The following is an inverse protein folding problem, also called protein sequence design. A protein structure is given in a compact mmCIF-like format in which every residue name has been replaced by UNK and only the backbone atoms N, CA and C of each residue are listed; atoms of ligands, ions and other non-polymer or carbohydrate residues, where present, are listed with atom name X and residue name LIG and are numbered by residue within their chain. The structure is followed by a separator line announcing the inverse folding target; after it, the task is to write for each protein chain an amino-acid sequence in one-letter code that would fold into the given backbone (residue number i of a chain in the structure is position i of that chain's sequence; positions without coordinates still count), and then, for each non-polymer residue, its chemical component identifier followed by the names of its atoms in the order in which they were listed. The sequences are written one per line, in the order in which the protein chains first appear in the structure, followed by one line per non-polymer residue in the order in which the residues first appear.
data_IF_087860367742
#
_entry.id   IF_087860367742
#
_cell.length_a   1.000
_cell.length_b   1.000
_cell.length_c   1.000
_cell.angle_alpha   90.00
_cell.angle_beta   90.00
_cell.angle_gamma   90.00
#
_symmetry.space_group_name_H-M   'P 1'
#
loop_
_entity.id
_entity.type
_entity.pdbx_description
1 polymer ?
#
# COMPACT_ATOMS: atom_id res chain seq x y z
N UNK A 1 27.72 -14.04 -41.11
CA UNK A 1 27.32 -15.02 -40.62
C UNK A 1 27.89 -15.47 -39.07
N UNK A 2 29.37 -15.83 -39.29
CA UNK A 2 30.10 -16.69 -37.92
C UNK A 2 29.96 -15.82 -37.04
N UNK A 3 30.07 -14.52 -36.87
CA UNK A 3 30.45 -13.32 -36.31
C UNK A 3 28.85 -13.34 -34.74
N UNK A 4 27.68 -13.31 -35.98
CA UNK A 4 26.60 -12.84 -35.35
C UNK A 4 25.94 -14.41 -34.48
N UNK A 5 26.36 -15.54 -35.13
CA UNK A 5 26.06 -16.70 -34.00
C UNK A 5 26.99 -17.00 -33.34
N UNK A 6 28.56 -16.16 -32.74
CA UNK A 6 29.24 -16.23 -31.69
C UNK A 6 28.46 -14.95 -30.50
N UNK A 7 28.13 -14.07 -31.03
CA UNK A 7 27.48 -13.05 -30.48
C UNK A 7 26.30 -13.50 -29.56
N UNK A 8 25.79 -14.46 -30.55
CA UNK A 8 24.30 -14.97 -29.87
C UNK A 8 24.32 -15.93 -29.05
N UNK A 9 25.42 -16.46 -29.02
CA UNK A 9 25.73 -17.77 -28.31
C UNK A 9 26.34 -16.93 -26.91
N UNK A 10 27.61 -16.41 -26.82
CA UNK A 10 27.73 -15.32 -25.61
C UNK A 10 26.66 -14.47 -25.15
N UNK A 11 25.19 -14.01 -25.69
CA UNK A 11 24.44 -13.77 -25.02
C UNK A 11 23.49 -14.31 -24.41
N UNK A 12 23.18 -15.59 -24.80
CA UNK A 12 22.17 -16.72 -24.32
C UNK A 12 23.07 -17.48 -23.48
N UNK A 13 24.33 -17.33 -23.50
CA UNK A 13 25.03 -18.22 -22.16
C UNK A 13 25.03 -17.43 -20.87
N UNK A 14 25.51 -15.55 -21.38
CA UNK A 14 25.36 -15.09 -20.25
C UNK A 14 23.98 -14.85 -19.54
N UNK A 15 22.66 -14.99 -20.28
CA UNK A 15 21.27 -15.08 -19.97
C UNK A 15 20.89 -16.15 -18.91
N UNK A 16 21.65 -17.05 -19.58
CA UNK A 16 21.05 -18.72 -18.71
C UNK A 16 22.17 -18.81 -17.25
N UNK A 17 23.44 -17.98 -17.45
CA UNK A 17 24.41 -17.71 -15.71
C UNK A 17 23.46 -16.65 -14.98
N UNK A 18 22.69 -15.47 -15.57
CA UNK A 18 21.91 -14.65 -14.63
C UNK A 18 21.10 -15.57 -14.23
N UNK A 19 20.08 -15.83 -14.92
CA UNK A 19 18.92 -16.91 -14.46
C UNK A 19 19.08 -17.90 -13.63
N UNK A 20 20.32 -18.63 -13.69
CA UNK A 20 20.92 -19.34 -12.66
C UNK A 20 21.57 -19.00 -11.54
N UNK A 21 22.29 -17.99 -11.21
CA UNK A 21 22.74 -17.20 -10.34
C UNK A 21 21.00 -16.75 -9.48
N UNK A 22 20.17 -15.79 -10.17
CA UNK A 22 19.28 -15.42 -9.98
C UNK A 22 18.17 -16.38 -9.17
N UNK A 23 18.28 -17.81 -9.72
CA UNK A 23 17.44 -19.06 -9.06
C UNK A 23 18.12 -19.07 -7.65
N UNK A 24 19.29 -19.37 -7.60
CA UNK A 24 20.33 -19.91 -6.70
C UNK A 24 20.24 -18.82 -5.50
N UNK A 25 19.86 -18.07 -6.05
CA UNK A 25 19.78 -16.68 -5.01
C UNK A 25 18.34 -16.72 -4.46
N UNK A 26 17.48 -16.51 -4.90
CA UNK A 26 15.96 -17.07 -4.41
C UNK A 26 15.40 -18.25 -3.57
N UNK A 27 16.66 -19.43 -3.94
CA UNK A 27 16.49 -20.86 -3.29
C UNK A 27 17.03 -20.90 -1.75
N UNK A 28 18.37 -20.14 -1.75
CA UNK A 28 19.07 -19.78 -0.78
C UNK A 28 18.24 -18.43 0.47
N UNK A 29 18.12 -17.42 -0.42
CA UNK A 29 17.28 -16.60 1.02
C UNK A 29 15.75 -16.54 0.92
N UNK A 30 15.33 -17.41 0.09
CA UNK A 30 14.04 -17.12 -0.46
C UNK A 30 13.25 -15.74 -0.39
N UNK A 31 11.64 -15.67 -0.43
CA UNK A 31 10.80 -14.11 -0.67
C UNK A 31 10.65 -14.13 0.05
N UNK A 32 11.05 -13.04 1.09
CA UNK A 32 10.94 -12.11 2.52
C UNK A 32 10.53 -10.92 2.13
N UNK A 33 9.57 -10.32 2.82
CA UNK A 33 9.36 -8.62 2.81
C UNK A 33 10.41 -8.24 3.83
N UNK A 34 10.92 -6.97 3.02
CA UNK A 34 12.21 -5.89 3.40
C UNK A 34 12.35 -5.11 2.87
N UNK A 35 12.08 -4.11 3.59
CA UNK A 35 12.38 -2.13 3.20
C UNK A 35 13.15 -2.57 2.28
N UNK A 36 12.71 -1.73 0.94
CA UNK A 36 13.38 -1.31 -0.33
C UNK A 36 14.36 -0.55 0.43
N UNK A 37 15.93 -1.10 -0.57
CA UNK A 37 17.00 -0.19 -0.97
C UNK A 37 16.93 1.16 -0.68
N UNK A 38 17.68 2.62 -0.97
CA UNK A 38 17.36 3.91 -1.48
C UNK A 38 17.77 3.91 -3.02
N UNK A 39 17.99 3.24 -3.35
CA UNK A 39 18.59 3.41 -5.19
C UNK A 39 17.25 2.77 -5.36
N UNK A 40 16.63 1.60 -5.10
CA UNK A 40 15.62 0.44 -5.35
C UNK A 40 14.06 1.59 -5.10
N UNK A 41 14.54 2.22 -4.19
CA UNK A 41 13.06 2.92 -3.68
C UNK A 41 12.82 4.46 -4.87
N UNK A 42 14.25 5.01 -5.05
CA UNK A 42 14.23 6.24 -6.08
C UNK A 42 13.94 6.11 -7.43
N UNK A 43 14.34 4.73 -8.11
CA UNK A 43 13.39 4.34 -9.46
C UNK A 43 12.46 3.61 -9.38
N UNK A 44 11.83 3.08 -8.38
CA UNK A 44 10.83 2.83 -8.61
C UNK A 44 9.64 4.04 -8.73
N UNK A 45 10.26 4.42 -7.34
CA UNK A 45 9.31 6.24 -6.91
C UNK A 45 9.14 7.35 -8.62
N UNK A 46 10.48 7.25 -9.13
CA UNK A 46 11.20 8.00 -10.95
C UNK A 46 9.75 7.52 -11.42
N UNK A 47 9.31 5.77 -12.08
CA UNK A 47 8.86 4.93 -12.62
C UNK A 47 7.34 5.19 -12.10
N UNK A 48 6.97 5.34 -10.94
CA UNK A 48 5.20 5.61 -10.50
C UNK A 48 4.98 6.66 -11.00
N UNK A 49 6.03 8.23 -10.61
CA UNK A 49 5.79 9.12 -11.34
C UNK A 49 5.31 9.46 -12.78
N UNK A 50 6.42 9.13 -13.15
CA UNK A 50 6.38 8.87 -14.51
C UNK A 50 5.45 8.52 -15.57
N UNK A 51 5.44 7.29 -15.59
CA UNK A 51 4.75 6.54 -16.46
C UNK A 51 4.14 5.31 -15.80
N UNK A 52 4.22 4.83 -14.83
CA UNK A 52 3.59 3.77 -14.30
C UNK A 52 1.76 4.26 -13.52
N UNK A 53 1.84 5.15 -13.21
CA UNK A 53 0.44 6.21 -12.42
C UNK A 53 -0.02 6.86 -13.14
N UNK A 54 -1.28 6.28 -13.92
CA UNK A 54 -1.63 7.33 -15.02
C UNK A 54 -2.74 8.69 -14.55
N UNK A 55 -3.20 9.23 -15.27
CA UNK A 55 -4.50 10.28 -15.48
C UNK A 55 -3.78 11.58 -14.54
N UNK A 56 -2.45 11.82 -14.97
CA UNK A 56 -1.34 12.95 -14.61
C UNK A 56 -2.72 14.23 -14.80
N UNK A 57 -3.47 14.36 -16.07
CA UNK A 57 -3.69 15.43 -16.48
C UNK A 57 -5.41 15.53 -16.02
N UNK A 58 -5.99 14.75 -15.20
CA UNK A 58 -7.27 14.60 -14.69
C UNK A 58 -7.02 16.08 -13.21
N UNK A 59 -8.01 16.60 -13.13
CA UNK A 59 -7.98 17.46 -11.90
C UNK A 59 -9.17 17.39 -11.45
N UNK A 60 -9.39 17.10 -9.92
CA UNK A 60 -10.36 16.93 -8.82
C UNK A 60 -11.94 18.32 -9.09
N UNK A 61 -12.45 17.38 -9.60
CA UNK A 61 -13.60 17.93 -10.29
C UNK A 61 -14.92 18.54 -8.87
N UNK A 62 -14.41 18.45 -7.32
CA UNK A 62 -14.50 18.57 -6.24
C UNK A 62 -14.24 20.18 -6.08
N UNK A 63 -14.88 21.13 -5.33
CA UNK A 63 -14.26 21.87 -4.54
C UNK A 63 -13.71 21.45 -3.77
N UNK A 64 -12.82 22.08 -2.95
CA UNK A 64 -11.88 22.13 -1.67
C UNK A 64 -12.62 22.84 -0.43
N UNK A 65 -13.76 22.14 -0.15
CA UNK A 65 -14.74 22.89 0.72
C UNK A 65 -15.17 22.19 1.90
N UNK A 66 -15.24 22.42 3.41
CA UNK A 66 -14.99 21.51 4.30
C UNK A 66 -15.97 20.24 4.30
N UNK A 67 -17.30 20.35 3.46
CA UNK A 67 -17.96 19.65 3.38
C UNK A 67 -17.70 18.26 2.45
N UNK A 68 -16.71 18.53 1.59
CA UNK A 68 -16.09 17.48 0.92
C UNK A 68 -15.05 16.90 1.23
N UNK A 69 -14.48 17.54 2.13
CA UNK A 69 -13.36 17.10 3.09
C UNK A 69 -13.80 16.34 4.23
N UNK A 70 -14.83 16.89 4.83
CA UNK A 70 -15.64 15.88 5.91
C UNK A 70 -16.14 14.38 4.89
N UNK A 71 -16.42 14.19 3.78
CA UNK A 71 -17.18 13.04 2.87
C UNK A 71 -16.42 12.50 2.69
N UNK A 72 -14.47 13.19 2.52
CA UNK A 72 -13.33 12.07 1.93
C UNK A 72 -13.33 11.68 3.09
N UNK A 73 -13.48 12.18 4.66
CA UNK A 73 -12.78 11.79 5.76
C UNK A 73 -13.90 10.45 5.99
N UNK A 74 -14.92 10.75 5.99
CA UNK A 74 -15.75 9.43 6.61
C UNK A 74 -15.55 8.84 5.27
N UNK A 75 -15.30 8.56 4.30
CA UNK A 75 -15.08 7.54 3.07
C UNK A 75 -13.60 6.41 3.55
N UNK A 76 -13.02 7.65 3.74
CA UNK A 76 -11.32 7.51 4.21
C UNK A 76 -11.42 6.08 5.44
N UNK A 77 -12.09 6.57 6.03
CA UNK A 77 -12.58 6.20 7.57
C UNK A 77 -13.28 4.98 7.64
N UNK A 78 -13.80 4.49 6.68
CA UNK A 78 -14.31 3.10 6.16
C UNK A 78 -13.41 2.11 5.47
N UNK A 79 -12.69 2.47 4.40
CA UNK A 79 -12.31 1.60 3.45
C UNK A 79 -10.41 1.56 3.95
N UNK A 80 -9.71 2.95 3.81
CA UNK A 80 -8.42 3.61 3.72
C UNK A 80 -7.76 3.21 5.65
N UNK A 81 -8.57 3.43 6.45
CA UNK A 81 -7.82 3.51 8.31
C UNK A 81 -6.77 2.66 8.03
N UNK A 82 -7.58 1.22 7.85
CA UNK A 82 -7.15 -0.19 8.47
C UNK A 82 -5.48 -0.39 8.15
N UNK A 83 -4.96 0.60 6.82
CA UNK A 83 -3.82 0.57 5.96
C UNK A 83 -2.93 1.76 6.78
N UNK A 84 -3.76 2.58 6.09
CA UNK A 84 -2.77 4.14 6.57
C UNK A 84 -3.29 4.76 7.80
N UNK A 85 -3.65 4.54 8.93
CA UNK A 85 -4.31 5.33 10.41
C UNK A 85 -5.52 5.83 9.74
N UNK A 86 -6.13 6.44 10.80
CA UNK A 86 -7.31 7.56 10.53
C UNK A 86 -6.96 9.00 10.25
N UNK A 87 -5.62 9.41 10.66
CA UNK A 87 -5.02 10.38 9.65
C UNK A 87 -4.39 9.99 8.72
N UNK A 88 -4.82 9.30 8.00
CA UNK A 88 -3.55 9.03 7.03
C UNK A 88 -1.85 9.13 6.58
N UNK A 89 -1.52 8.90 8.27
CA UNK A 89 -0.21 9.09 8.42
C UNK A 89 0.56 7.82 9.33
N UNK A 90 -0.06 6.57 9.00
CA UNK A 90 -0.26 5.28 9.86
C UNK A 90 -0.41 5.38 10.72
N UNK A 91 -0.67 6.43 11.82
CA UNK A 91 -0.76 6.62 13.24
C UNK A 91 -1.38 5.15 13.89
N UNK A 92 -0.90 4.74 14.94
CA UNK A 92 -1.40 3.31 15.35
C UNK A 92 -1.93 2.23 14.48
N UNK A 93 -1.04 2.09 13.18
CA UNK A 93 -1.09 0.85 12.15
C UNK A 93 0.45 0.04 12.27
N UNK A 94 0.81 -1.28 13.37
CA UNK A 94 1.62 -1.20 13.98
C UNK A 94 2.58 -2.15 12.36
N UNK A 95 1.65 -2.67 11.88
CA UNK A 95 2.16 -3.30 10.49
C UNK A 95 2.90 -2.10 9.34
N UNK A 96 2.49 -1.23 9.14
CA UNK A 96 2.34 -0.43 8.26
C UNK A 96 4.11 -0.23 7.60
N UNK A 97 4.96 -0.39 8.68
CA UNK A 97 6.19 -0.06 8.20
C UNK A 97 6.68 -1.41 8.02
N UNK A 98 6.24 -3.07 8.17
CA UNK A 98 6.58 -3.83 8.55
C UNK A 98 5.70 -4.65 6.77
N UNK A 99 5.05 -3.96 5.92
CA UNK A 99 5.26 -4.48 4.35
C UNK A 99 5.99 -3.83 3.66
N UNK A 100 5.96 -4.93 2.53
CA UNK A 100 6.78 -4.49 1.26
C UNK A 100 6.35 -4.65 0.31
N UNK A 101 5.90 -3.15 -0.50
CA UNK A 101 6.45 -2.30 -0.07
C UNK A 101 5.66 -1.49 1.01
N UNK A 102 6.38 -0.53 2.18
CA UNK A 102 5.99 0.05 3.35
C UNK A 102 5.04 0.56 2.87
N UNK A 103 3.32 0.38 3.63
CA UNK A 103 2.49 1.76 3.83
C UNK A 103 3.12 2.99 3.53
N UNK A 104 3.03 3.80 2.53
CA UNK A 104 3.55 5.36 2.98
C UNK A 104 2.14 6.29 3.87
N UNK A 105 3.14 7.33 4.77
CA UNK A 105 2.30 8.38 4.99
C UNK A 105 1.51 8.92 4.33
N UNK A 106 0.42 9.25 3.98
CA UNK A 106 -0.15 10.20 3.11
C UNK A 106 0.28 11.69 2.90
N UNK A 107 0.45 11.95 3.94
CA UNK A 107 1.33 13.59 4.24
C UNK A 107 2.82 13.38 3.76
N UNK A 108 3.72 12.51 3.29
CA UNK A 108 4.52 12.39 3.26
C UNK A 108 4.79 13.48 1.39
N UNK A 109 6.31 14.47 1.21
CA UNK A 109 6.67 14.52 -0.02
C UNK A 109 5.97 13.84 -1.18
N UNK A 110 6.53 12.44 -1.06
CA UNK A 110 6.67 11.36 -2.32
C UNK A 110 4.86 11.60 -2.73
N UNK A 111 4.07 11.34 -1.97
CA UNK A 111 2.81 10.80 -1.86
C UNK A 111 2.16 12.82 -1.96
N UNK A 112 2.11 13.56 -1.73
CA UNK A 112 1.92 14.73 -1.81
C UNK A 112 2.32 15.44 -3.17
N UNK A 113 3.12 14.77 -3.76
CA UNK A 113 3.61 15.54 -4.98
C UNK A 113 2.79 14.80 -6.33
N UNK A 114 2.09 13.47 -6.09
CA UNK A 114 1.51 13.56 -7.01
C UNK A 114 -0.18 14.28 -7.50
N UNK A 115 -0.13 14.71 -8.70
CA UNK A 115 -1.02 15.09 -9.17
C UNK A 115 -2.48 15.23 -8.69
N UNK A 116 -3.41 15.62 -8.45
CA UNK A 116 -5.06 14.82 -7.69
C UNK A 116 -5.44 13.80 -8.82
N UNK A 117 -5.64 14.00 -10.16
CA UNK A 117 -5.62 12.81 -11.51
C UNK A 117 -5.12 11.86 -10.28
N UNK A 118 -3.43 11.84 -10.06
CA UNK A 118 -2.55 10.63 -10.02
C UNK A 118 -3.05 9.91 -8.70
N UNK A 119 -3.78 10.70 -7.49
CA UNK A 119 -4.32 10.00 -6.32
C UNK A 119 -5.49 9.44 -7.33
N UNK A 120 -6.22 9.71 -7.36
CA UNK A 120 -7.07 9.37 -7.98
C UNK A 120 -7.19 8.07 -8.65
N UNK A 121 -6.11 7.76 -9.57
CA UNK A 121 -6.05 7.18 -10.61
C UNK A 121 -5.44 5.33 -9.45
N UNK A 122 -4.48 6.09 -8.46
CA UNK A 122 -4.28 5.33 -7.21
C UNK A 122 -5.23 4.10 -6.77
N UNK A 123 -6.12 5.13 -5.87
CA UNK A 123 -7.30 4.57 -5.53
C UNK A 123 -8.37 4.19 -6.12
N UNK A 124 -8.32 4.50 -7.42
CA UNK A 124 -9.43 3.38 -8.53
C UNK A 124 -8.66 2.18 -8.60
N UNK A 125 -7.74 2.33 -8.96
CA UNK A 125 -7.22 0.89 -9.67
C UNK A 125 -5.82 0.06 -8.55
N UNK A 126 -5.98 0.65 -7.49
CA UNK A 126 -4.34 -0.02 -6.55
C UNK A 126 -3.20 0.20 -7.16
N UNK A 127 -2.71 -0.18 -6.18
CA UNK A 127 -1.26 -0.36 -6.72
C UNK A 127 -0.88 -2.07 -6.68
N UNK A 128 -0.03 -2.46 -7.53
CA UNK A 128 0.61 -3.81 -7.63
C UNK A 128 1.70 -3.86 -7.79
N UNK A 129 2.84 -3.95 -6.91
CA UNK A 129 2.85 -5.10 -6.00
C UNK A 129 1.97 -4.83 -4.34
N UNK A 130 2.09 -3.70 -3.95
CA UNK A 130 2.21 -3.42 -2.33
C UNK A 130 0.99 -3.66 -1.99
N UNK A 131 -0.09 -4.32 -2.52
CA UNK A 131 -1.43 -4.91 -1.38
C UNK A 131 -2.16 -4.05 -1.48
N UNK A 132 -2.11 -2.76 -2.19
CA UNK A 132 -3.22 -1.47 -2.09
C UNK A 132 -4.26 -2.11 -3.13
N UNK A 133 -5.35 -2.27 -2.41
CA UNK A 133 -6.62 -2.88 -3.49
C UNK A 133 -6.84 -1.86 -4.55
N UNK A 134 -7.59 -1.93 -5.24
CA UNK A 134 -8.74 -1.23 -6.20
C UNK A 134 -9.78 -1.07 -5.34
N UNK A 135 -10.37 0.08 -5.78
CA UNK A 135 -11.27 0.41 -5.15
C UNK A 135 -13.22 0.56 -6.31
N UNK A 136 -12.39 0.70 -7.58
CA UNK A 136 -13.30 0.66 -8.58
C UNK A 136 -14.23 -0.48 -8.92
N UNK A 137 -15.80 -0.36 -8.87
CA UNK A 137 -16.68 -1.31 -8.30
C UNK A 137 -16.93 -1.13 -6.49
N UNK A 138 -16.71 -0.79 -5.93
CA UNK A 138 -16.71 -0.52 -4.68
C UNK A 138 -17.21 1.06 -4.02
N UNK A 139 -16.21 1.90 -4.41
CA UNK A 139 -16.65 3.55 -4.44
C UNK A 139 -16.79 4.35 -6.04
N UNK A 140 -17.51 5.13 -6.02
CA UNK A 140 -17.80 6.13 -7.32
C UNK A 140 -16.70 6.64 -7.20
N UNK A 141 -16.77 7.78 -8.51
CA UNK A 141 -15.60 8.38 -8.79
C UNK A 141 -15.86 9.57 -7.64
N UNK A 142 -17.22 9.60 -7.49
CA UNK A 142 -17.51 11.30 -6.37
C UNK A 142 -16.95 10.63 -4.85
N UNK A 143 -17.11 9.65 -4.51
CA UNK A 143 -16.46 9.28 -3.05
C UNK A 143 -14.77 9.15 -3.18
N UNK A 144 -14.21 8.58 -4.79
CA UNK A 144 -12.51 8.60 -4.73
C UNK A 144 -12.68 10.01 -4.63
N UNK A 145 -12.98 10.81 -5.85
CA UNK A 145 -12.39 12.41 -5.19
C UNK A 145 -12.62 13.21 -3.94
N UNK A 146 -13.86 12.91 -3.54
CA UNK A 146 -13.49 13.16 -1.86
C UNK A 146 -12.83 12.48 -1.01
N UNK A 147 -11.86 11.69 -1.29
CA UNK A 147 -10.99 11.06 -0.13
C UNK A 147 -9.71 11.72 -0.71
N UNK A 148 -9.45 12.25 -1.99
CA UNK A 148 -8.27 12.65 -2.88
C UNK A 148 -8.21 14.25 -2.45
N UNK A 149 -9.72 14.98 -1.82
CA UNK A 149 -9.31 16.29 -1.47
C UNK A 149 -9.58 15.89 0.41
N UNK A 150 -9.60 14.68 0.96
CA UNK A 150 -9.00 14.70 2.19
C UNK A 150 -7.58 14.35 2.69
N UNK A 151 -7.04 13.09 1.80
CA UNK A 151 -5.44 13.61 1.86
C UNK A 151 -5.11 14.57 1.04
N UNK A 152 -6.09 16.01 0.51
CA UNK A 152 -4.50 16.86 0.73
C UNK A 152 -5.14 17.84 1.77
N UNK A 153 -5.78 17.98 2.56
CA UNK A 153 -6.26 18.21 3.96
C UNK A 153 -6.15 17.40 5.24
N UNK A 154 -5.19 16.78 5.15
CA UNK A 154 -4.88 15.53 6.21
C UNK A 154 -4.68 16.23 7.48
N UNK A 155 -5.40 15.44 8.98
CA UNK A 155 -4.96 16.42 9.98
C UNK A 155 -3.63 16.25 10.46
N UNK A 156 -3.18 17.13 11.58
CA UNK A 156 -1.92 16.50 12.53
C UNK A 156 -1.46 15.35 12.30
N UNK A 157 -0.76 14.49 12.80
CA UNK A 157 -0.28 13.31 13.32
C UNK A 157 -0.69 12.99 14.25
N UNK A 158 -1.37 11.47 14.50
CA UNK A 158 -1.90 11.12 15.99
C UNK A 158 -2.97 11.73 16.32
N UNK A 159 -3.71 12.96 15.82
CA UNK A 159 -4.89 13.57 16.75
C UNK A 159 -5.97 13.27 16.71
N UNK A 160 -6.25 12.30 15.65
CA UNK A 160 -7.31 11.50 15.39
C UNK A 160 -7.39 10.44 16.32
N UNK A 161 -6.37 10.22 16.85
CA UNK A 161 -6.21 8.61 18.10
C UNK A 161 -5.47 7.22 16.70
N UNK A 162 -5.88 6.20 17.71
CA UNK A 162 -5.33 4.77 17.06
C UNK A 162 -6.81 4.54 16.81
N UNK A 163 -6.59 3.69 15.14
CA UNK A 163 -7.63 3.21 14.58
C UNK A 163 -8.26 1.94 15.79
N UNK A 164 -9.56 1.50 16.18
CA UNK A 164 -9.89 0.67 16.90
C UNK A 164 -9.41 -0.61 16.67
N UNK A 165 -9.38 -0.87 15.43
CA UNK A 165 -9.11 -2.43 15.18
C UNK A 165 -7.14 -2.33 16.01
N UNK A 166 -6.94 -1.49 16.49
CA UNK A 166 -5.15 -1.24 16.83
C UNK A 166 -5.03 -1.06 18.15
N UNK A 167 -5.67 -0.42 18.85
CA UNK A 167 -6.05 -0.12 20.12
C UNK A 167 -6.31 -1.91 21.07
N UNK A 168 -5.40 -1.42 22.16
CA UNK A 168 -5.03 -3.12 22.37
C UNK A 168 -6.68 -3.56 23.68
N UNK A 169 -7.69 -2.34 24.01
CA UNK A 169 -8.83 -2.85 24.30
C UNK A 169 -9.69 -3.91 23.70
N UNK A 170 -9.24 -4.43 22.30
CA UNK A 170 -9.66 -5.44 21.38
C UNK A 170 -8.87 -7.09 21.76
N UNK A 171 -7.65 -6.99 22.34
CA UNK A 171 -7.26 -7.88 22.68
C UNK A 171 -7.56 -8.54 23.82
N UNK A 172 -8.40 -7.84 24.55
CA UNK A 172 -8.79 -8.63 25.89
C UNK A 172 -9.87 -9.13 25.83
N UNK A 173 -10.63 -8.57 24.89
CA UNK A 173 -12.01 -9.39 24.20
C UNK A 173 -12.66 -10.50 23.73
N UNK A 174 -11.27 -11.18 23.35
CA UNK A 174 -11.27 -12.40 22.32
C UNK A 174 -10.99 -13.71 23.07
N UNK A 175 -9.65 -13.45 24.08
CA UNK A 175 -9.03 -14.81 24.72
C UNK A 175 -9.91 -15.40 25.77
N UNK A 176 -11.50 -15.18 25.96
CA UNK A 176 -11.99 -16.03 26.73
C UNK A 176 -11.49 -17.66 27.55
N UNK A 177 -10.62 -17.78 27.42
CA UNK A 177 -9.75 -18.99 28.25
C UNK A 177 -10.36 -19.40 28.50
N UNK A 178 -10.86 -20.55 27.37
CA UNK A 178 -11.25 -22.17 27.56
C UNK A 178 -10.79 -22.53 28.43
N UNK A 179 -10.88 -23.00 29.51
CA UNK A 179 -10.65 -23.54 30.55
C UNK A 179 -10.46 -24.76 30.11
N UNK A 180 -9.29 -25.94 30.33
CA UNK A 180 -9.35 -26.95 30.43
C UNK A 180 -9.68 -28.25 31.43
N UNK A 181 -11.22 -27.19 32.03
CA UNK A 181 -12.10 -28.21 32.72
C UNK A 181 -12.83 -28.98 32.43
N UNK A 182 -13.40 -28.24 31.03
CA UNK A 182 -14.66 -28.32 30.63
C UNK A 182 -14.78 -29.55 29.19
N UNK A 183 -13.15 -30.21 29.05
CA UNK A 183 -13.09 -31.40 28.21
C UNK A 183 -13.35 -32.94 28.48
N UNK A 184 -13.88 -33.09 29.94
CA UNK A 184 -13.97 -34.28 30.01
C UNK A 184 -15.48 -35.09 30.35
N UNK A 185 -16.50 -34.39 30.20
CA UNK A 185 -17.67 -34.76 30.14
C UNK A 185 -18.63 -35.47 28.57
N UNK A 186 -17.43 -35.13 27.27
CA UNK A 186 -17.74 -35.71 25.93
C UNK A 186 -17.45 -36.72 25.62
N UNK A 187 -17.00 -38.01 26.68
CA UNK A 187 -16.89 -39.09 26.31
C UNK A 187 -17.41 -40.11 27.04
N UNK A 188 -18.70 -39.88 27.84
CA UNK A 188 -19.60 -41.11 28.01
C UNK A 188 -20.45 -41.70 27.73
#
# INVERSE_FOLDING_TARGET
MRTIKILVAALSGSLSVVALLGGLLLSVHGVQARPPGKWENRIVTWAKHSFLVRSKHLTNPLPASPENTAEGQQNFSHYCFVCHGLDGQNTGVPFADAMSPRVPSLASTEVQSYTDGQLYWVIKNGLWPSGMPASHGILTDEEIWSIVTYVRNLPRAGSLGEPPAFTGENSSAGVEQVSPANQKNAND
#
